data_IF_980473306677
#
_entry.id   IF_980473306677
#
_cell.length_a   1.000
_cell.length_b   1.000
_cell.length_c   1.000
_cell.angle_alpha   90.00
_cell.angle_beta   90.00
_cell.angle_gamma   90.00
#
_symmetry.space_group_name_H-M   'P 1'
#
loop_
_entity.id
_entity.type
_entity.pdbx_description
1 polymer ?
#
# COMPACT_ATOMS: atom_id res chain seq x y z
N UNK A 1 8.82 50.71 -48.44
CA UNK A 1 9.66 50.01 -47.21
C UNK A 1 9.11 50.25 -46.31
N UNK A 2 8.65 49.00 -45.71
CA UNK A 2 8.42 48.74 -44.24
C UNK A 2 9.74 48.60 -42.96
N UNK A 3 9.56 49.14 -42.42
CA UNK A 3 11.01 48.35 -41.50
C UNK A 3 10.25 47.50 -40.28
N UNK A 4 10.94 46.31 -40.47
CA UNK A 4 10.65 45.21 -39.73
C UNK A 4 11.18 45.43 -37.66
N UNK A 5 9.97 45.46 -36.79
CA UNK A 5 10.54 45.92 -35.75
C UNK A 5 10.60 44.39 -35.17
N UNK A 6 11.68 44.17 -34.80
CA UNK A 6 12.11 42.94 -34.17
C UNK A 6 12.25 43.78 -32.23
N UNK A 7 11.22 42.97 -31.99
CA UNK A 7 11.07 43.04 -30.87
C UNK A 7 11.70 41.49 -29.65
N UNK A 8 13.42 41.91 -28.83
CA UNK A 8 13.93 40.68 -28.75
C UNK A 8 13.31 40.55 -27.39
N UNK A 9 12.27 39.49 -26.98
CA UNK A 9 12.02 39.38 -26.21
C UNK A 9 13.09 38.77 -24.85
N UNK A 10 13.77 39.37 -23.95
CA UNK A 10 14.56 39.15 -23.13
C UNK A 10 13.62 38.91 -22.13
N UNK A 11 13.70 37.23 -22.03
CA UNK A 11 12.78 36.57 -20.95
C UNK A 11 13.93 36.22 -20.04
N UNK A 12 13.94 37.08 -19.08
CA UNK A 12 14.77 37.17 -17.69
C UNK A 12 14.74 36.00 -16.66
N UNK A 13 15.91 34.83 -17.33
CA UNK A 13 15.87 33.48 -16.90
C UNK A 13 16.34 34.07 -15.01
N UNK A 14 15.39 34.20 -14.30
CA UNK A 14 16.26 34.26 -12.74
C UNK A 14 16.49 33.25 -12.28
N UNK A 15 17.56 32.74 -12.54
CA UNK A 15 18.42 31.38 -12.34
C UNK A 15 18.59 31.66 -10.70
N UNK A 16 17.53 30.90 -10.26
CA UNK A 16 17.72 30.05 -8.89
C UNK A 16 18.97 28.76 -9.20
N UNK A 17 20.13 29.40 -8.60
CA UNK A 17 21.05 28.59 -8.71
C UNK A 17 21.21 27.53 -7.51
N UNK A 18 20.15 25.95 -7.95
CA UNK A 18 20.38 25.11 -7.50
C UNK A 18 21.23 24.45 -6.79
N UNK A 19 21.70 24.81 -5.68
CA UNK A 19 23.33 23.93 -5.54
C UNK A 19 23.41 22.88 -6.34
N UNK A 20 24.90 22.57 -7.22
CA UNK A 20 24.53 21.50 -7.88
C UNK A 20 24.84 20.29 -7.09
N UNK A 21 23.70 19.53 -7.67
CA UNK A 21 22.77 18.29 -7.39
C UNK A 21 22.15 18.01 -6.26
N UNK A 22 21.43 19.19 -6.25
CA UNK A 22 19.76 19.75 -5.25
C UNK A 22 18.37 19.46 -6.39
N UNK A 23 17.59 18.93 -5.60
CA UNK A 23 16.22 19.21 -6.78
C UNK A 23 15.54 19.73 -5.21
N UNK A 24 14.42 20.74 -5.79
CA UNK A 24 12.89 20.54 -5.11
C UNK A 24 11.94 19.43 -5.06
N UNK A 25 11.42 19.04 -4.02
CA UNK A 25 10.52 18.29 -3.93
C UNK A 25 8.96 18.51 -4.24
N UNK A 26 8.25 18.09 -4.99
CA UNK A 26 6.65 18.60 -4.43
C UNK A 26 5.67 17.47 -4.86
N UNK A 27 5.76 16.72 -3.53
CA UNK A 27 5.22 14.99 -3.51
C UNK A 27 3.96 15.11 -3.08
N UNK A 28 3.30 16.09 -2.44
CA UNK A 28 1.94 16.32 -2.01
C UNK A 28 1.66 15.72 -0.53
N UNK A 29 2.84 15.36 0.14
CA UNK A 29 2.82 14.46 1.21
C UNK A 29 3.72 15.10 2.69
N UNK A 30 3.17 15.29 3.57
CA UNK A 30 4.16 15.58 4.91
C UNK A 30 5.02 15.02 5.10
N UNK A 31 5.25 13.92 4.41
CA UNK A 31 6.44 13.22 4.47
C UNK A 31 7.26 12.73 3.41
N UNK A 32 8.20 13.51 2.30
CA UNK A 32 8.42 13.63 1.40
C UNK A 32 9.87 12.31 1.53
N UNK A 33 10.52 12.22 3.12
CA UNK A 33 11.13 11.29 3.20
C UNK A 33 11.03 9.85 2.91
N UNK A 34 9.27 9.69 3.78
CA UNK A 34 8.83 8.43 3.90
C UNK A 34 8.54 7.81 2.33
N UNK A 35 7.99 8.88 1.40
CA UNK A 35 7.26 8.38 0.25
C UNK A 35 8.57 8.02 -0.44
N UNK A 36 9.57 8.62 -0.37
CA UNK A 36 11.07 8.05 -1.17
C UNK A 36 11.16 7.11 -1.21
N UNK A 37 11.44 7.05 0.40
CA UNK A 37 11.86 5.07 1.02
C UNK A 37 10.80 4.14 0.33
N UNK A 38 9.45 4.79 0.29
CA UNK A 38 8.43 3.83 -0.14
C UNK A 38 8.83 3.23 -1.48
N UNK A 39 8.48 4.75 -2.58
CA UNK A 39 8.70 4.56 -4.18
C UNK A 39 10.35 4.01 -4.51
N UNK A 40 11.71 4.28 -3.62
CA UNK A 40 12.59 4.00 -3.86
C UNK A 40 13.41 3.11 -3.39
N UNK A 41 12.60 2.23 -2.08
CA UNK A 41 13.18 1.80 -1.26
C UNK A 41 13.81 0.28 -1.74
N UNK A 42 12.98 -0.26 -3.05
CA UNK A 42 13.76 -1.68 -3.55
C UNK A 42 14.71 -1.20 -4.63
N UNK A 43 15.01 0.25 -4.81
CA UNK A 43 15.86 0.27 -5.69
C UNK A 43 17.63 0.27 -4.81
N UNK A 44 17.41 0.87 -3.37
CA UNK A 44 18.50 1.07 -2.69
C UNK A 44 18.29 0.72 -1.61
N UNK A 45 19.23 1.56 -0.61
CA UNK A 45 19.05 1.25 1.07
C UNK A 45 18.19 2.65 1.41
N UNK A 46 17.65 2.18 2.40
CA UNK A 46 16.18 3.07 3.26
C UNK A 46 17.08 4.17 3.92
N UNK A 47 17.65 3.99 4.65
CA UNK A 47 18.76 4.67 5.52
C UNK A 47 19.97 5.91 4.68
N UNK A 48 19.95 5.44 3.47
CA UNK A 48 20.24 6.33 2.15
C UNK A 48 19.45 7.28 2.04
N UNK A 49 18.33 6.78 1.03
CA UNK A 49 17.21 7.09 0.49
C UNK A 49 16.60 8.62 2.00
N UNK A 50 16.18 8.39 2.99
CA UNK A 50 16.23 9.32 4.32
C UNK A 50 17.21 10.49 4.54
N UNK A 51 18.29 10.06 4.26
CA UNK A 51 19.40 10.89 4.71
C UNK A 51 19.32 11.48 3.66
N UNK A 52 19.17 11.33 2.04
CA UNK A 52 19.09 11.87 0.95
C UNK A 52 18.10 13.36 1.01
N UNK A 53 16.89 13.29 1.99
CA UNK A 53 15.82 14.31 1.75
C UNK A 53 15.90 15.13 3.17
N UNK A 54 16.17 16.27 2.37
CA UNK A 54 15.75 17.57 4.08
C UNK A 54 14.86 18.52 3.32
N UNK A 55 13.76 18.72 4.42
CA UNK A 55 12.98 18.91 4.10
C UNK A 55 11.71 18.39 3.06
N UNK A 56 11.98 19.88 1.73
CA UNK A 56 11.21 19.69 0.75
C UNK A 56 12.45 19.45 -0.67
N UNK A 57 14.10 18.82 -0.15
CA UNK A 57 14.89 19.50 -0.90
C UNK A 57 15.51 17.76 -0.96
N UNK A 58 15.84 17.25 -2.18
CA UNK A 58 16.68 16.00 -2.46
C UNK A 58 18.05 16.25 -3.13
N UNK A 59 19.03 15.40 -2.05
CA UNK A 59 20.12 15.31 -2.55
C UNK A 59 20.35 13.80 -3.28
N UNK A 60 20.49 14.79 -4.70
CA UNK A 60 20.99 13.61 -5.87
C UNK A 60 22.26 12.67 -5.74
N UNK A 61 23.18 13.36 -5.24
CA UNK A 61 24.44 12.92 -4.66
C UNK A 61 24.62 12.08 -3.83
N UNK A 62 23.47 11.82 -2.62
CA UNK A 62 23.25 11.07 -1.45
C UNK A 62 22.21 9.74 -2.15
N UNK A 63 21.86 9.63 -3.50
CA UNK A 63 21.28 8.31 -4.16
C UNK A 63 22.43 7.50 -4.45
N UNK A 64 23.65 8.42 -4.81
CA UNK A 64 24.51 7.11 -5.44
C UNK A 64 24.34 7.39 -7.07
N UNK A 65 23.96 6.05 -7.10
CA UNK A 65 24.03 5.45 -8.65
C UNK A 65 22.45 5.49 -9.32
N UNK A 66 21.65 6.22 -9.31
CA UNK A 66 20.50 6.86 -10.14
C UNK A 66 20.39 8.65 -10.35
N UNK A 67 20.89 9.20 -10.61
CA UNK A 67 20.80 10.59 -10.47
C UNK A 67 20.28 10.84 -11.97
N UNK A 68 20.35 10.06 -13.46
CA UNK A 68 20.14 10.31 -14.64
C UNK A 68 18.68 10.50 -14.89
N UNK A 69 17.75 9.58 -14.18
CA UNK A 69 16.43 10.11 -14.28
C UNK A 69 15.62 10.56 -13.07
N UNK A 70 15.98 10.88 -12.52
CA UNK A 70 15.31 12.00 -11.64
C UNK A 70 16.09 13.73 -11.98
N UNK A 71 16.94 13.40 -12.52
CA UNK A 71 17.94 14.60 -13.19
C UNK A 71 17.08 15.20 -14.07
N UNK A 72 16.71 13.78 -15.29
CA UNK A 72 15.48 14.21 -16.32
C UNK A 72 14.30 14.43 -15.90
N UNK A 73 13.80 14.56 -15.04
CA UNK A 73 12.61 14.60 -14.24
C UNK A 73 12.43 16.07 -13.78
N UNK A 74 13.68 16.21 -13.04
CA UNK A 74 13.37 17.89 -13.02
C UNK A 74 13.81 18.86 -13.53
N UNK A 75 14.24 18.12 -14.71
CA UNK A 75 14.51 19.52 -16.06
C UNK A 75 14.23 20.70 -16.25
N UNK A 76 13.08 20.62 -16.81
CA UNK A 76 12.46 22.00 -16.09
C UNK A 76 12.36 23.80 -15.68
N UNK A 77 11.77 22.74 -14.69
CA UNK A 77 11.87 23.92 -13.49
C UNK A 77 12.19 23.47 -11.97
N UNK A 78 13.17 22.39 -11.80
CA UNK A 78 14.33 22.16 -10.88
C UNK A 78 13.58 21.28 -9.54
N UNK A 79 12.23 21.50 -9.76
CA UNK A 79 11.18 20.76 -8.91
C UNK A 79 10.68 18.88 -9.57
N UNK A 80 10.46 17.78 -8.71
CA UNK A 80 10.17 16.63 -8.85
C UNK A 80 8.79 16.84 -8.22
N UNK A 81 7.77 16.84 -9.32
CA UNK A 81 6.30 16.38 -8.38
C UNK A 81 6.14 14.67 -8.34
N UNK A 82 5.56 14.76 -7.45
CA UNK A 82 4.61 13.71 -7.00
C UNK A 82 4.83 12.85 -8.08
N UNK A 83 4.54 13.30 -9.85
CA UNK A 83 3.98 12.03 -10.49
C UNK A 83 5.20 11.97 -12.08
N UNK A 84 5.97 13.11 -11.63
CA UNK A 84 7.15 12.75 -12.38
C UNK A 84 8.15 11.75 -11.27
N UNK A 85 8.67 11.39 -9.95
CA UNK A 85 8.96 10.87 -9.37
C UNK A 85 8.43 9.22 -9.69
N UNK A 86 7.31 9.19 -9.29
CA UNK A 86 6.79 7.85 -9.93
C UNK A 86 6.80 7.33 -11.68
N UNK A 87 6.21 8.00 -12.57
CA UNK A 87 7.08 8.23 -13.77
C UNK A 87 8.76 7.67 -14.09
N UNK A 88 9.36 8.39 -13.49
CA UNK A 88 10.60 8.09 -13.32
C UNK A 88 11.58 6.63 -12.47
N UNK A 89 10.71 6.39 -11.73
CA UNK A 89 11.15 5.35 -10.84
C UNK A 89 10.34 4.13 -11.08
N UNK A 90 8.96 3.79 -11.48
CA UNK A 90 8.29 2.96 -11.38
C UNK A 90 8.77 1.76 -12.73
N UNK A 91 9.57 1.00 -13.23
CA UNK A 91 9.26 0.53 -14.50
C UNK A 91 10.93 0.15 -13.87
N UNK A 92 11.79 0.56 -12.96
CA UNK A 92 12.66 -0.08 -12.47
C UNK A 92 12.02 -0.13 -10.90
N UNK A 93 11.28 0.03 -10.48
CA UNK A 93 10.84 -0.23 -8.67
C UNK A 93 10.48 -2.06 -9.33
N UNK A 94 9.25 -2.03 -9.92
CA UNK A 94 8.67 -3.68 -10.26
C UNK A 94 9.64 -4.34 -10.41
N UNK A 95 11.06 -4.19 -11.54
CA UNK A 95 12.00 -4.76 -11.86
C UNK A 95 13.06 -5.21 -10.09
N UNK A 96 13.29 -4.38 -9.77
CA UNK A 96 13.77 -4.41 -8.32
C UNK A 96 12.92 -5.35 -7.11
N UNK A 97 12.07 -4.73 -7.51
CA UNK A 97 11.11 -4.90 -5.96
C UNK A 97 10.91 -7.09 -6.45
N UNK A 98 11.18 -7.57 -7.82
CA UNK A 98 11.11 -8.57 -8.24
C UNK A 98 9.75 -9.17 -8.35
N UNK A 99 8.84 -8.22 -8.57
CA UNK A 99 7.22 -8.14 -8.60
C UNK A 99 6.66 -9.13 -9.75
N UNK A 100 6.00 -10.32 -9.32
CA UNK A 100 5.70 -11.40 -11.11
C UNK A 100 4.88 -10.71 -11.98
N UNK A 101 5.07 -10.82 -13.10
CA UNK A 101 4.59 -10.12 -14.41
C UNK A 101 3.54 -10.38 -14.54
N UNK A 102 2.79 -11.41 -14.09
CA UNK A 102 1.32 -12.02 -14.40
C UNK A 102 0.82 -12.08 -13.02
N UNK A 103 -0.66 -11.93 -13.08
CA UNK A 103 -1.71 -13.05 -11.84
C UNK A 103 -1.58 -13.87 -11.57
N UNK A 104 -1.19 -14.38 -12.63
CA UNK A 104 -0.98 -16.21 -12.02
C UNK A 104 0.10 -16.44 -11.78
N UNK A 105 1.15 -15.62 -11.64
CA UNK A 105 2.47 -16.40 -11.08
C UNK A 105 2.47 -15.36 -9.44
N UNK A 106 1.98 -14.06 -9.43
CA UNK A 106 1.51 -13.76 -8.39
C UNK A 106 0.84 -14.57 -7.07
N UNK A 107 -0.66 -15.20 -7.49
CA UNK A 107 -1.50 -16.33 -7.07
C UNK A 107 -0.76 -17.49 -6.53
N UNK A 108 0.68 -17.84 -7.78
CA UNK A 108 1.13 -18.80 -6.96
C UNK A 108 1.94 -18.81 -5.64
N UNK A 109 2.16 -17.45 -5.58
CA UNK A 109 2.81 -16.62 -4.07
C UNK A 109 2.04 -17.14 -2.96
N UNK A 110 0.84 -16.91 -3.18
CA UNK A 110 -0.26 -17.30 -2.34
C UNK A 110 -0.66 -18.78 -2.16
N UNK A 111 -0.26 -19.23 -1.11
CA UNK A 111 -1.24 -20.96 -0.70
C UNK A 111 -2.95 -20.23 -0.85
N UNK A 112 -3.30 -20.66 -1.91
CA UNK A 112 -4.89 -20.25 -1.89
C UNK A 112 -5.75 -21.37 -1.09
N UNK A 113 -4.39 -22.72 -0.88
CA UNK A 113 -5.59 -23.51 -0.23
C UNK A 113 -5.73 -23.46 1.50
N UNK A 114 -4.87 -22.51 2.03
CA UNK A 114 -4.49 -22.25 2.96
C UNK A 114 -4.96 -20.90 3.41
N UNK A 115 -5.56 -20.11 2.30
CA UNK A 115 -5.91 -18.42 2.56
C UNK A 115 -7.24 -17.77 3.65
N UNK A 116 -6.95 -17.39 4.15
CA UNK A 116 -8.29 -16.41 4.73
C UNK A 116 -8.53 -15.63 3.67
N UNK A 117 -10.33 -15.85 3.44
CA UNK A 117 -10.47 -15.04 2.30
C UNK A 117 -11.80 -14.23 3.26
N UNK A 118 -12.39 -13.04 3.31
CA UNK A 118 -13.67 -11.97 3.43
C UNK A 118 -13.86 -10.50 2.47
N UNK A 119 -14.80 -10.83 2.07
CA UNK A 119 -15.63 -9.63 1.02
C UNK A 119 -15.45 -8.63 2.04
N UNK A 120 -15.24 -6.90 1.11
CA UNK A 120 -14.93 -5.74 0.98
C UNK A 120 -15.66 -4.93 0.65
N UNK A 121 -16.84 -3.82 0.80
CA UNK A 121 -17.11 -2.86 0.50
C UNK A 121 -16.44 -1.33 0.14
N UNK A 122 -15.74 -1.18 -0.04
CA UNK A 122 -14.92 0.29 0.22
C UNK A 122 -15.17 1.70 0.35
N UNK A 123 -14.48 2.68 0.11
CA UNK A 123 -14.51 4.01 -0.05
C UNK A 123 -14.28 4.33 -1.57
N UNK A 124 -13.16 3.63 -2.42
CA UNK A 124 -12.39 3.63 -3.24
C UNK A 124 -12.92 3.48 -4.65
N UNK A 125 -13.54 2.45 -4.56
CA UNK A 125 -14.42 1.77 -5.98
C UNK A 125 -15.58 1.42 -5.53
N UNK A 126 -16.29 1.51 -6.95
CA UNK A 126 -17.41 0.91 -7.01
C UNK A 126 -17.53 -0.69 -6.33
N UNK A 127 -16.30 -1.46 -6.47
CA UNK A 127 -15.89 -2.69 -6.59
C UNK A 127 -16.60 -3.59 -5.45
N UNK A 128 -16.89 -4.52 -4.96
CA UNK A 128 -17.23 -5.95 -3.91
C UNK A 128 -15.88 -5.79 -4.02
N UNK A 129 -14.52 -6.23 -3.38
CA UNK A 129 -13.53 -6.86 -3.33
C UNK A 129 -13.84 -8.30 -2.01
N UNK A 130 -12.88 -9.37 -2.96
CA UNK A 130 -12.24 -10.39 -2.44
C UNK A 130 -10.64 -10.01 -1.82
N UNK A 131 -10.74 -10.16 -0.34
CA UNK A 131 -9.40 -10.43 -0.09
C UNK A 131 -8.93 -11.69 0.46
N UNK A 132 -7.58 -11.77 0.54
CA UNK A 132 -6.68 -13.13 0.59
C UNK A 132 -5.70 -12.35 0.89
N UNK A 133 -5.19 -13.77 2.04
CA UNK A 133 -3.93 -14.00 2.84
C UNK A 133 -4.10 -15.07 3.14
N UNK A 134 -2.39 -15.76 3.46
CA UNK A 134 -1.71 -16.80 3.64
C UNK A 134 -2.27 -16.77 5.17
N UNK A 135 -3.24 -18.14 5.42
CA UNK A 135 -3.14 -18.22 7.07
C UNK A 135 -2.02 -18.48 8.19
N UNK A 136 -1.14 -18.55 7.27
CA UNK A 136 0.52 -18.91 7.90
C UNK A 136 0.66 -17.27 8.59
N UNK A 137 0.49 -16.92 7.09
CA UNK A 137 1.30 -15.53 7.87
C UNK A 137 0.30 -14.41 9.01
N UNK A 138 -0.80 -14.81 8.79
CA UNK A 138 -1.86 -14.36 9.83
C UNK A 138 -1.90 -14.84 11.32
N UNK A 139 -0.71 -16.01 11.05
CA UNK A 139 -0.72 -17.11 12.31
C UNK A 139 0.87 -16.55 13.35
N UNK A 140 1.41 -16.26 12.26
CA UNK A 140 3.02 -15.75 12.55
C UNK A 140 3.04 -14.41 13.81
N UNK A 141 1.67 -13.65 12.82
CA UNK A 141 1.31 -11.80 13.43
C UNK A 141 1.04 -12.16 14.45
N UNK A 142 -0.08 -12.98 14.55
CA UNK A 142 -0.69 -13.33 16.37
C UNK A 142 0.06 -14.01 17.26
N UNK A 143 1.56 -14.56 16.87
CA UNK A 143 1.95 -14.93 17.88
C UNK A 143 3.11 -13.82 18.34
N UNK A 144 3.60 -13.38 17.39
CA UNK A 144 4.78 -12.22 17.94
C UNK A 144 3.72 -11.27 18.84
N UNK A 145 2.25 -10.91 18.64
CA UNK A 145 1.58 -9.66 19.45
C UNK A 145 0.82 -10.65 21.03
N UNK A 146 0.53 -11.80 20.56
CA UNK A 146 -0.43 -12.79 21.56
C UNK A 146 0.71 -13.57 22.40
N UNK A 147 1.82 -13.83 21.90
CA UNK A 147 2.84 -14.61 22.92
C UNK A 147 4.11 -13.81 23.26
N UNK A 148 4.92 -13.15 21.91
CA UNK A 148 5.44 -12.17 22.34
C UNK A 148 5.63 -10.89 22.27
N UNK A 149 4.34 -10.45 23.04
CA UNK A 149 3.99 -9.15 23.24
C UNK A 149 4.62 -7.69 22.08
N UNK A 150 5.17 -8.76 21.05
CA UNK A 150 5.46 -7.98 20.10
C UNK A 150 3.96 -6.93 19.03
N UNK A 151 4.91 -5.97 18.53
CA UNK A 151 3.78 -5.08 17.83
C UNK A 151 3.18 -6.64 16.57
N UNK A 152 2.38 -6.39 16.02
CA UNK A 152 1.37 -7.15 15.22
C UNK A 152 2.07 -6.86 14.02
N UNK A 153 2.82 -7.40 12.98
CA UNK A 153 3.63 -7.37 11.92
C UNK A 153 3.63 -8.74 11.00
N UNK A 154 3.62 -8.24 10.29
CA UNK A 154 3.66 -9.83 9.19
C UNK A 154 5.27 -9.64 8.49
N UNK A 155 5.78 -10.89 7.94
CA UNK A 155 6.79 -11.36 7.87
C UNK A 155 7.21 -10.77 6.46
N UNK A 156 8.13 -10.52 5.64
CA UNK A 156 8.91 -10.19 4.23
C UNK A 156 8.27 -11.59 3.70
N UNK A 157 7.66 -11.02 2.46
CA UNK A 157 7.15 -12.43 1.50
C UNK A 157 5.81 -12.29 1.74
N UNK A 158 4.91 -11.95 3.09
CA UNK A 158 4.10 -12.03 2.94
C UNK A 158 3.24 -11.34 1.88
N UNK A 159 2.06 -11.81 1.45
CA UNK A 159 1.66 -11.53 0.45
C UNK A 159 0.11 -11.30 0.73
N UNK A 160 -0.41 -10.14 0.65
CA UNK A 160 -1.83 -10.05 0.73
C UNK A 160 -3.12 -9.37 -1.09
N UNK A 161 -3.86 -10.10 -1.43
CA UNK A 161 -4.49 -9.88 -2.48
C UNK A 161 -5.88 -9.71 -2.59
N UNK A 162 -6.10 -8.45 -3.31
CA UNK A 162 -7.79 -7.92 -3.35
C UNK A 162 -8.21 -7.89 -4.78
N UNK A 163 -9.16 -9.17 -4.58
CA UNK A 163 -9.78 -9.40 -5.99
C UNK A 163 -10.93 -8.73 -6.55
N UNK A 164 -11.16 -7.08 -7.35
CA UNK A 164 -12.26 -6.65 -7.62
C UNK A 164 -13.64 -7.56 -8.11
N UNK A 165 -14.45 -7.80 -7.73
CA UNK A 165 -16.03 -8.50 -8.25
C UNK A 165 -16.37 -7.76 -8.81
N UNK A 166 -17.21 -8.28 -10.29
CA UNK A 166 -18.07 -7.56 -11.01
C UNK A 166 -18.67 -8.81 -11.88
N UNK A 167 -20.02 -8.40 -11.27
CA UNK A 167 -20.55 -9.47 -12.63
C UNK A 167 -20.27 -10.94 -12.23
N UNK A 168 -19.55 -11.23 -11.68
CA UNK A 168 -19.00 -12.57 -11.30
C UNK A 168 -17.63 -12.73 -12.86
N UNK A 169 -17.08 -11.82 -12.88
CA UNK A 169 -15.69 -11.32 -13.26
C UNK A 169 -14.82 -10.66 -12.41
N UNK A 170 -13.65 -10.79 -12.75
CA UNK A 170 -12.41 -10.10 -11.90
C UNK A 170 -11.54 -8.77 -12.72
N UNK A 171 -12.49 -7.68 -12.53
CA UNK A 171 -12.04 -6.51 -13.49
C UNK A 171 -10.41 -6.03 -13.29
N UNK A 172 -9.56 -6.66 -11.93
CA UNK A 172 -8.48 -5.84 -11.53
C UNK A 172 -8.25 -7.20 -10.57
N UNK A 173 -7.07 -7.08 -10.34
CA UNK A 173 -6.36 -7.38 -8.98
C UNK A 173 -5.19 -7.03 -8.22
N UNK A 174 -5.73 -6.50 -7.16
CA UNK A 174 -4.85 -6.16 -6.58
C UNK A 174 -4.06 -6.21 -5.68
N UNK A 175 -2.83 -6.31 -5.68
CA UNK A 175 -1.49 -6.89 -4.33
C UNK A 175 -0.74 -6.03 -3.53
N UNK A 176 -0.61 -6.34 -2.02
CA UNK A 176 0.69 -5.86 -1.31
C UNK A 176 1.59 -6.78 -1.06
N UNK A 177 3.10 -6.46 -1.49
CA UNK A 177 3.66 -7.83 -0.91
C UNK A 177 4.92 -7.38 0.25
N UNK A 178 4.58 -7.60 1.25
CA UNK A 178 5.61 -7.38 2.58
C UNK A 178 7.24 -7.61 2.01
N UNK A 179 7.86 -6.32 2.05
CA UNK A 179 9.52 -6.17 1.56
C UNK A 179 10.56 -6.29 3.30
N UNK A 180 11.71 -6.48 2.81
CA UNK A 180 12.68 -7.63 4.10
C UNK A 180 12.90 -5.68 4.97
N UNK A 181 12.40 -4.26 4.19
CA UNK A 181 12.45 -3.10 5.11
C UNK A 181 11.43 -2.88 5.66
N UNK A 182 10.78 -3.56 5.54
CA UNK A 182 9.13 -2.98 6.48
C UNK A 182 8.10 -1.96 5.64
N UNK A 183 8.28 -2.04 4.36
CA UNK A 183 7.53 -1.47 3.79
C UNK A 183 6.94 -2.64 3.02
N UNK A 184 5.86 -1.96 2.18
CA UNK A 184 4.91 -3.00 1.07
C UNK A 184 4.91 -2.52 -0.32
N UNK A 185 5.08 -3.62 -1.10
CA UNK A 185 5.48 -3.03 -2.52
C UNK A 185 3.90 -3.74 -3.52
N UNK A 186 3.29 -2.46 -3.49
CA UNK A 186 2.03 -2.10 -3.95
C UNK A 186 1.94 -2.84 -6.15
N UNK A 187 1.21 -3.74 -5.98
CA UNK A 187 1.17 -4.03 -7.48
C UNK A 187 -0.31 -4.03 -7.89
N UNK A 188 -1.09 -4.36 -9.07
CA UNK A 188 -1.90 -4.39 -9.83
C UNK A 188 -2.09 -5.05 -11.29
N UNK A 189 -3.43 -5.63 -11.49
CA UNK A 189 -3.38 -6.36 -12.62
C UNK A 189 -4.26 -6.52 -13.38
N UNK A 190 -4.55 -6.31 -14.41
CA UNK A 190 -5.96 -5.85 -14.97
C UNK A 190 -6.52 -6.89 -14.97
N UNK A 191 -7.78 -7.04 -16.25
CA UNK A 191 -8.86 -8.59 -16.63
C UNK A 191 -7.86 -9.25 -17.61
N UNK A 192 -7.07 -8.87 -18.26
CA UNK A 192 -6.06 -9.92 -18.51
C UNK A 192 -5.31 -10.56 -17.75
N UNK A 193 -4.93 -10.39 -16.76
CA UNK A 193 -3.77 -10.36 -16.11
C UNK A 193 -2.39 -10.46 -16.08
N UNK A 194 -2.24 -8.95 -17.01
CA UNK A 194 -0.80 -8.34 -16.74
C UNK A 194 -0.81 -7.34 -15.64
N UNK A 195 0.63 -6.78 -15.53
CA UNK A 195 0.73 -5.82 -14.50
C UNK A 195 0.26 -4.32 -14.98
N UNK A 196 0.06 -3.62 -14.29
CA UNK A 196 -1.20 -2.36 -14.74
C UNK A 196 -0.50 -1.19 -13.34
N UNK A 197 -0.16 -0.33 -13.86
CA UNK A 197 -0.04 1.28 -13.59
C UNK A 197 -1.21 1.95 -12.84
N UNK A 198 -2.14 1.52 -12.98
CA UNK A 198 -3.63 2.15 -12.83
C UNK A 198 -4.58 1.07 -12.81
N UNK A 199 -5.59 1.05 -11.28
CA UNK A 199 -6.47 0.63 -11.02
C UNK A 199 -8.00 1.29 -11.32
N UNK A 200 -9.30 1.00 -11.34
CA UNK A 200 -10.29 2.18 -11.32
C UNK A 200 -10.72 2.72 -10.61
N UNK A 201 -10.50 4.00 -10.12
CA UNK A 201 -11.07 4.67 -9.54
C UNK A 201 -11.84 5.91 -9.62
N UNK A 202 -12.67 6.60 -8.93
CA UNK A 202 -13.58 7.54 -9.71
C UNK A 202 -13.18 9.27 -8.57
N UNK A 203 -13.25 10.49 -9.19
CA UNK A 203 -13.37 10.80 -10.73
C UNK A 203 -12.12 10.12 -11.51
N UNK A 204 -11.03 9.57 -10.73
CA UNK A 204 -9.93 9.56 -11.73
C UNK A 204 -9.02 8.40 -11.28
N UNK A 205 -8.74 7.17 -12.08
CA UNK A 205 -7.92 5.77 -11.76
C UNK A 205 -6.75 6.41 -10.82
N UNK A 206 -6.78 5.27 -9.65
CA UNK A 206 -5.89 5.29 -8.98
C UNK A 206 -4.53 4.91 -9.77
N UNK A 207 -3.14 5.51 -9.37
CA UNK A 207 -2.14 5.35 -9.70
C UNK A 207 -1.11 4.43 -9.22
N UNK A 208 -0.76 3.29 -9.46
CA UNK A 208 -0.09 2.23 -8.46
C UNK A 208 1.33 2.36 -8.85
N UNK A 209 2.14 2.40 -8.06
CA UNK A 209 1.97 2.01 -6.50
C UNK A 209 1.73 3.62 -5.95
N UNK A 210 1.75 4.54 -6.46
CA UNK A 210 1.84 6.20 -5.66
C UNK A 210 0.54 6.70 -4.58
N UNK A 211 -0.79 6.09 -4.99
CA UNK A 211 -2.24 6.47 -5.00
C UNK A 211 -2.40 5.41 -3.66
N UNK A 212 -1.57 4.32 -3.72
CA UNK A 212 -1.87 3.19 -2.74
C UNK A 212 -1.06 3.43 -1.57
N UNK A 213 0.26 4.28 -1.72
CA UNK A 213 0.72 5.01 -0.57
C UNK A 213 0.01 5.84 0.18
N UNK A 214 -0.36 6.74 -0.82
CA UNK A 214 -1.49 8.18 0.46
C UNK A 214 -2.59 7.30 0.99
N UNK A 215 -3.13 6.21 0.62
CA UNK A 215 -4.05 5.49 1.51
C UNK A 215 -3.56 4.47 3.02
N UNK A 216 -2.32 3.90 2.43
CA UNK A 216 -2.31 3.00 3.76
C UNK A 216 -0.79 3.77 4.17
N UNK A 217 -0.01 4.60 4.30
CA UNK A 217 0.23 5.20 5.09
C UNK A 217 0.24 6.93 5.25
N UNK A 218 -0.56 7.34 4.23
CA UNK A 218 -1.36 8.73 5.05
C UNK A 218 -2.39 8.75 5.52
N UNK A 219 -2.81 9.89 6.45
CA UNK A 219 -4.00 10.49 7.22
C UNK A 219 -5.52 10.18 6.86
N UNK A 220 -5.64 9.38 5.78
CA UNK A 220 -6.90 9.45 5.26
C UNK A 220 -7.96 8.04 5.61
N UNK A 221 -8.95 8.10 6.31
CA UNK A 221 -9.51 7.06 6.66
C UNK A 221 -10.09 5.75 5.96
N UNK A 222 -9.98 4.83 6.07
CA UNK A 222 -10.17 3.66 5.58
C UNK A 222 -11.30 3.14 5.77
N UNK A 223 -12.66 3.36 5.44
CA UNK A 223 -13.64 2.41 5.64
C UNK A 223 -13.50 1.37 4.49
N UNK A 224 -14.05 0.36 4.97
CA UNK A 224 -15.49 0.08 6.30
C UNK A 224 -14.58 -0.58 7.56
N UNK A 225 -13.27 -0.61 7.37
CA UNK A 225 -12.52 -1.73 8.49
C UNK A 225 -12.59 -0.96 9.59
N UNK A 226 -11.99 0.33 9.66
CA UNK A 226 -12.08 1.53 10.51
C UNK A 226 -13.34 1.23 11.41
N UNK A 227 -14.61 1.40 10.34
CA UNK A 227 -15.91 1.35 11.89
C UNK A 227 -15.89 -0.05 12.38
N UNK A 228 -14.87 -1.26 11.86
CA UNK A 228 -15.43 -2.42 12.47
C UNK A 228 -15.30 -2.63 14.04
N UNK A 229 -15.77 -3.75 14.50
CA UNK A 229 -16.89 -4.88 14.39
C UNK A 229 -18.58 -3.64 14.07
N UNK A 230 -18.52 -2.34 13.98
CA UNK A 230 -19.90 -1.76 13.74
C UNK A 230 -19.69 -1.45 11.94
N UNK A 231 -21.11 -1.08 11.82
CA UNK A 231 -21.35 -0.95 10.14
C UNK A 231 -21.04 0.43 9.82
N UNK A 232 -19.67 0.74 9.13
CA UNK A 232 -19.69 2.06 8.33
C UNK A 232 -20.85 2.93 7.88
N UNK A 233 -20.02 4.00 7.94
CA UNK A 233 -21.23 4.95 7.44
C UNK A 233 -21.69 4.50 6.26
N UNK A 234 -22.60 4.54 4.79
CA UNK A 234 -22.47 4.65 3.63
C UNK A 234 -21.42 5.64 3.09
N UNK A 235 -20.65 5.42 2.23
CA UNK A 235 -19.84 5.82 0.63
C UNK A 235 -21.07 6.61 -0.69
N UNK A 236 -19.90 6.92 -1.01
CA UNK A 236 -20.14 7.46 -2.33
C UNK A 236 -21.09 6.89 -3.50
N UNK A 237 -20.38 4.93 -3.47
CA UNK A 237 -21.26 3.99 -3.92
C UNK A 237 -22.01 2.63 -3.14
N UNK A 238 -22.65 3.50 -2.06
CA UNK A 238 -23.44 2.88 -1.52
C UNK A 238 -22.79 2.59 -0.01
N UNK A 239 -23.49 1.03 0.32
CA UNK A 239 -23.16 0.80 1.68
C UNK A 239 -21.47 0.29 1.56
N UNK A 240 -21.24 0.39 2.73
CA UNK A 240 -20.00 0.03 3.09
C UNK A 240 -19.66 -0.70 3.97
N UNK A 241 -19.23 -2.13 4.08
CA UNK A 241 -18.81 -2.97 4.70
C UNK A 241 -17.92 -4.25 4.62
N UNK A 242 -17.51 -4.65 5.51
CA UNK A 242 -16.70 -5.97 5.67
C UNK A 242 -17.91 -7.11 5.79
N UNK A 243 -18.13 -7.68 4.86
CA UNK A 243 -19.13 -8.88 4.14
C UNK A 243 -18.82 -10.27 5.10
N UNK A 244 -19.06 -10.35 6.68
CA UNK A 244 -18.94 -11.25 7.56
C UNK A 244 -19.82 -11.89 8.62
N UNK A 245 -19.96 -13.06 8.79
CA UNK A 245 -21.54 -13.41 9.97
C UNK A 245 -21.55 -12.77 11.03
N UNK A 246 -22.40 -12.58 11.99
CA UNK A 246 -22.23 -11.88 13.44
C UNK A 246 -21.26 -12.52 14.32
N UNK A 247 -20.99 -13.84 13.85
CA UNK A 247 -20.05 -14.61 14.82
C UNK A 247 -18.41 -14.16 15.00
N UNK A 248 -17.98 -13.42 13.57
CA UNK A 248 -16.76 -12.72 13.05
C UNK A 248 -16.76 -11.24 13.82
N UNK A 249 -17.97 -10.78 13.99
CA UNK A 249 -18.17 -9.20 14.62
C UNK A 249 -17.65 -8.98 16.60
N UNK A 250 -16.54 -9.43 16.72
CA UNK A 250 -16.34 -9.89 18.15
C UNK A 250 -16.13 -8.68 18.84
N UNK A 251 -16.33 -7.67 19.73
CA UNK A 251 -16.12 -6.75 20.29
C UNK A 251 -14.82 -6.82 20.70
N UNK A 252 -14.37 -8.12 21.88
CA UNK A 252 -13.55 -8.54 22.82
C UNK A 252 -12.38 -8.87 21.59
N UNK A 253 -12.60 -9.79 20.60
CA UNK A 253 -11.02 -9.81 19.98
C UNK A 253 -10.68 -8.17 19.12
N UNK A 254 -11.91 -7.55 18.71
CA UNK A 254 -11.64 -6.30 17.98
C UNK A 254 -10.59 -5.59 18.78
N UNK A 255 -11.40 -5.55 20.03
CA UNK A 255 -10.96 -4.61 21.56
C UNK A 255 -9.18 -4.91 21.71
N UNK A 256 -8.83 -6.12 21.87
CA UNK A 256 -7.89 -6.62 22.13
C UNK A 256 -6.78 -6.63 20.85
N UNK A 257 -6.85 -6.53 19.57
CA UNK A 257 -5.72 -6.72 18.42
C UNK A 257 -6.21 -4.99 18.06
N UNK A 258 -6.81 -4.21 18.07
CA UNK A 258 -7.11 -2.83 17.36
C UNK A 258 -6.65 -2.67 16.23
N UNK A 259 -6.46 -4.26 15.48
CA UNK A 259 -6.27 -3.74 13.89
C UNK A 259 -6.82 -2.55 13.20
N UNK A 260 -8.42 -2.91 12.94
CA UNK A 260 -9.20 -1.49 12.15
C UNK A 260 -8.66 -0.40 12.66
N UNK A 261 -7.81 -0.18 14.11
CA UNK A 261 -7.42 1.25 13.84
C UNK A 261 -6.07 1.70 14.02
N UNK A 262 -5.58 0.84 13.45
CA UNK A 262 -3.82 1.17 13.22
C UNK A 262 -3.75 0.90 11.78
N UNK A 263 -2.61 1.37 11.43
CA UNK A 263 -1.54 1.65 10.56
C UNK A 263 -0.20 1.38 10.34
N UNK A 264 0.17 1.09 11.67
CA UNK A 264 1.31 1.22 11.81
C UNK A 264 2.71 0.16 11.06
N UNK A 265 1.78 -0.87 10.68
CA UNK A 265 2.44 -2.01 9.70
C UNK A 265 2.38 -1.42 8.38
N UNK A 266 0.86 -0.45 7.32
CA UNK A 266 1.08 -0.05 6.52
C UNK A 266 -0.09 -1.43 6.20
N UNK A 267 -0.65 -2.18 6.72
CA UNK A 267 -1.85 -3.10 6.43
C UNK A 267 -3.17 -2.29 6.63
N UNK A 268 -3.80 -2.49 5.50
CA UNK A 268 -5.04 -2.06 5.49
C UNK A 268 -6.15 -3.33 5.83
N UNK A 269 -6.44 -4.09 7.24
CA UNK A 269 -7.25 -4.76 7.23
C UNK A 269 -7.40 -5.66 8.45
N UNK A 270 -8.47 -6.80 8.71
CA UNK A 270 -8.55 -7.12 9.97
C UNK A 270 -8.49 -8.44 10.10
N UNK A 271 -7.22 -9.21 9.38
CA UNK A 271 -6.89 -10.53 8.90
C UNK A 271 -6.79 -11.68 9.90
N UNK A 272 -6.20 -10.62 11.55
CA UNK A 272 -5.59 -11.36 13.02
C UNK A 272 -7.31 -11.55 13.33
N UNK A 273 -7.62 -10.63 13.32
CA UNK A 273 -8.91 -10.35 13.90
C UNK A 273 -10.40 -10.87 13.58
N UNK A 274 -10.25 -11.64 12.62
CA UNK A 274 -11.16 -12.13 11.84
C UNK A 274 -11.06 -13.66 12.33
N UNK A 275 -9.29 -13.66 12.37
CA UNK A 275 -8.73 -15.15 12.37
C UNK A 275 -9.30 -15.71 13.39
N UNK A 276 -9.20 -14.58 14.70
CA UNK A 276 -9.30 -15.06 16.20
C UNK A 276 -10.88 -15.27 16.63
N UNK A 277 -11.44 -14.10 15.48
CA UNK A 277 -13.16 -14.13 15.93
C UNK A 277 -13.30 -15.88 15.09
N UNK A 278 -12.72 -16.22 14.05
CA UNK A 278 -13.28 -17.40 13.43
C UNK A 278 -13.15 -18.53 14.67
N UNK A 279 -12.13 -18.57 15.08
CA UNK A 279 -11.26 -19.82 15.80
C UNK A 279 -12.14 -19.67 17.36
N UNK A 280 -12.60 -18.91 18.05
CA UNK A 280 -13.40 -18.24 19.28
C UNK A 280 -14.59 -18.53 19.18
N UNK A 281 -15.40 -18.74 17.93
CA UNK A 281 -16.64 -19.01 17.51
C UNK A 281 -16.79 -19.88 16.80
N UNK A 282 -15.88 -20.76 16.63
CA UNK A 282 -16.24 -22.73 16.60
C UNK A 282 -16.11 -22.50 14.61
N UNK A 283 -16.27 -21.38 13.73
CA UNK A 283 -16.44 -21.44 12.33
C UNK A 283 -14.96 -21.37 11.80
N UNK A 284 -13.79 -21.58 12.71
CA UNK A 284 -12.54 -22.42 12.07
C UNK A 284 -12.20 -23.68 13.53
N UNK A 285 -11.86 -24.19 13.29
CA UNK A 285 -11.28 -25.58 13.93
C UNK A 285 -9.78 -24.93 13.87
N UNK A 286 -9.18 -25.47 15.68
CA UNK A 286 -7.56 -25.13 16.08
C UNK A 286 -6.94 -26.25 14.84
N UNK A 287 -6.09 -25.67 14.21
CA UNK A 287 -5.04 -26.63 13.24
C UNK A 287 -4.01 -27.07 14.29
N UNK A 288 -3.56 -26.70 15.22
CA UNK A 288 -2.70 -27.50 16.23
C UNK A 288 -2.49 -26.49 17.90
N UNK A 289 -1.66 -26.61 18.85
CA UNK A 289 -1.73 -25.69 19.55
C UNK A 289 -1.50 -24.29 20.10
N UNK A 290 -0.81 -23.64 19.27
CA UNK A 290 -0.81 -22.55 18.66
C UNK A 290 -1.96 -22.02 18.68
N UNK A 291 -2.81 -22.54 18.05
CA UNK A 291 -4.49 -21.83 17.68
C UNK A 291 -5.15 -21.98 19.32
N UNK A 292 -5.18 -22.78 20.10
CA UNK A 292 -5.26 -22.98 20.94
C UNK A 292 -4.58 -22.29 22.31
N UNK A 293 -3.86 -21.84 21.74
CA UNK A 293 -2.98 -20.81 22.74
C UNK A 293 -3.35 -19.65 22.51
N UNK A 294 -3.52 -19.26 21.54
CA UNK A 294 -4.12 -17.56 20.97
C UNK A 294 -5.78 -17.77 21.23
N UNK A 295 -6.46 -18.55 21.39
CA UNK A 295 -7.91 -18.16 22.03
C UNK A 295 -7.91 -18.46 23.41
N UNK A 296 -7.23 -18.90 24.08
CA UNK A 296 -6.62 -18.91 25.44
C UNK A 296 -6.00 -17.06 26.01
N UNK A 297 -5.42 -16.88 24.95
CA UNK A 297 -4.90 -15.65 25.43
C UNK A 297 -6.11 -14.29 25.05
N UNK A 298 -7.72 -14.52 24.60
CA UNK A 298 -8.99 -13.54 24.58
C UNK A 298 -9.05 -13.53 26.05
N UNK A 299 -9.97 -12.43 26.74
CA UNK A 299 -10.73 -12.41 27.65
C UNK A 299 -11.85 -13.38 26.90
N UNK A 300 -12.01 -13.68 29.23
CA UNK A 300 -12.70 -14.53 29.03
C UNK A 300 -13.08 -15.92 28.29
N UNK A 301 -11.51 -16.86 28.40
CA UNK A 301 -11.96 -17.62 27.72
C UNK A 301 -11.41 -18.89 28.86
#
# INVERSE_FOLDING_TARGET
>A
MPRLLIIVLLVAASGCSSEAGTVRLDLETTDPAEMLVFLMGPLGNSDSLRSAVEGETLNLEALGTRPSALLAASAEDGVITRQELVDAVTADYYRAAGVPETRADLLALLDTTSSLQHEVSGSMTRFRRRMHIARNAVREALERRLVDGQPMTYSPGTVVIGEHLDEGQIPETTAMIRRDDGFWTFVAYDADGNLTRSIEGDPDPLHVPADCFGCHYGTRPYEPERSFPAEARPGPYGPRAVHVGPELRRADVTTLLNEHARRDDGLLGLYGTLYLSALKSGTLAPADSLDRTFVQALPGS
#
